data_IF_120464870332
#
_entry.id   IF_120464870332
#
_cell.length_a   1.000
_cell.length_b   1.000
_cell.length_c   1.000
_cell.angle_alpha   90.00
_cell.angle_beta   90.00
_cell.angle_gamma   90.00
#
_symmetry.space_group_name_H-M   'P 1'
#
loop_
_entity.id
_entity.type
_entity.pdbx_description
1 polymer ?
#
# COMPACT_ATOMS: atom_id res chain seq x y z
N UNK A 1 -9.73 28.36 0.31
CA UNK A 1 -11.00 27.89 -0.78
C UNK A 1 -9.81 26.53 -1.73
N UNK A 2 -10.63 25.16 -2.04
CA UNK A 2 -9.91 24.72 -2.98
C UNK A 2 -9.67 25.10 -4.56
N UNK A 3 -8.20 24.59 -5.25
CA UNK A 3 -8.38 25.34 -6.81
C UNK A 3 -9.07 24.95 -7.31
N UNK A 4 -10.15 23.97 -7.02
CA UNK A 4 -11.78 23.25 -8.04
C UNK A 4 -12.60 24.12 -7.75
N UNK A 5 -12.85 24.69 -6.16
CA UNK A 5 -13.67 25.61 -6.40
C UNK A 5 -13.87 27.10 -6.57
N UNK A 6 -12.06 27.38 -6.71
CA UNK A 6 -12.16 28.55 -7.18
C UNK A 6 -12.19 28.80 -8.67
N UNK A 7 -11.96 27.75 -9.62
CA UNK A 7 -12.24 27.77 -10.71
C UNK A 7 -13.60 27.56 -11.11
N UNK A 8 -14.46 26.52 -10.43
CA UNK A 8 -15.68 26.48 -10.57
C UNK A 8 -16.64 27.86 -10.15
N UNK A 9 -16.04 28.51 -8.83
CA UNK A 9 -16.28 30.13 -9.23
C UNK A 9 -16.19 31.29 -10.10
N UNK A 10 -15.10 30.64 -10.54
CA UNK A 10 -14.65 31.80 -11.74
C UNK A 10 -15.41 32.16 -13.09
N UNK A 11 -15.64 30.63 -13.34
CA UNK A 11 -16.50 29.95 -14.97
C UNK A 11 -17.96 30.20 -14.83
N UNK A 12 -18.41 29.32 -13.26
CA UNK A 12 -19.63 29.60 -13.36
C UNK A 12 -20.64 30.80 -12.50
N UNK A 13 -19.87 31.63 -11.90
CA UNK A 13 -20.54 32.14 -10.64
C UNK A 13 -20.94 33.27 -11.53
N UNK A 14 -20.56 34.20 -12.70
CA UNK A 14 -21.18 35.26 -13.17
C UNK A 14 -22.31 34.51 -14.26
N UNK A 15 -22.20 33.97 -14.77
CA UNK A 15 -22.75 32.83 -16.28
C UNK A 15 -24.10 31.92 -15.74
N UNK A 16 -23.70 30.69 -15.41
CA UNK A 16 -24.88 30.14 -14.79
C UNK A 16 -23.96 29.50 -13.08
N UNK A 17 -25.33 30.01 -12.57
CA UNK A 17 -25.16 29.81 -10.89
C UNK A 17 -25.41 28.15 -9.96
N UNK A 18 -26.02 27.75 -10.63
CA UNK A 18 -26.38 26.01 -11.05
C UNK A 18 -25.44 25.02 -11.10
N UNK A 19 -24.59 25.39 -12.36
CA UNK A 19 -23.45 24.50 -12.45
C UNK A 19 -22.41 24.88 -11.35
N UNK A 20 -22.01 26.01 -10.90
CA UNK A 20 -21.40 26.04 -9.72
C UNK A 20 -21.61 24.95 -8.86
N UNK A 21 -23.33 25.00 -8.38
CA UNK A 21 -23.45 23.69 -7.12
C UNK A 21 -23.57 22.23 -7.65
N UNK A 22 -23.46 22.01 -9.34
CA UNK A 22 -23.22 20.56 -9.51
C UNK A 22 -21.73 20.47 -9.37
N UNK A 23 -21.19 20.82 -9.81
CA UNK A 23 -19.77 20.68 -9.61
C UNK A 23 -19.42 20.37 -8.28
N UNK A 24 -19.47 21.42 -7.68
CA UNK A 24 -19.28 21.22 -6.06
C UNK A 24 -19.91 19.69 -5.56
N UNK A 25 -21.19 19.18 -6.07
CA UNK A 25 -21.79 17.80 -5.60
C UNK A 25 -21.06 17.22 -6.20
N UNK A 26 -20.33 17.17 -7.46
CA UNK A 26 -19.97 15.82 -8.25
C UNK A 26 -18.54 15.69 -7.80
N UNK A 27 -17.94 16.71 -7.53
CA UNK A 27 -16.37 16.80 -6.81
C UNK A 27 -16.74 16.19 -5.34
N UNK A 28 -17.38 16.40 -4.51
CA UNK A 28 -17.63 15.81 -3.25
C UNK A 28 -18.06 14.57 -3.34
N UNK A 29 -19.50 13.99 -4.54
CA UNK A 29 -19.13 12.49 -4.91
C UNK A 29 -17.84 12.09 -5.16
N UNK A 30 -17.14 12.30 -5.84
CA UNK A 30 -15.71 11.57 -6.58
C UNK A 30 -15.22 11.25 -5.09
N UNK A 31 -14.73 12.87 -4.50
CA UNK A 31 -13.91 12.25 -3.04
C UNK A 31 -14.74 11.38 -1.95
N UNK A 32 -15.92 11.11 -1.67
CA UNK A 32 -16.50 10.01 -0.98
C UNK A 32 -16.34 8.64 -1.70
N UNK A 33 -16.42 8.66 -3.13
CA UNK A 33 -16.02 6.95 -3.72
C UNK A 33 -14.70 6.84 -3.66
N UNK A 34 -13.75 7.88 -3.83
CA UNK A 34 -12.04 7.73 -3.50
C UNK A 34 -12.09 7.22 -2.54
N UNK A 35 -12.41 7.76 -1.13
CA UNK A 35 -12.20 7.23 -0.06
C UNK A 35 -13.01 6.12 0.29
N UNK A 36 -13.96 5.64 0.10
CA UNK A 36 -14.90 4.49 0.35
C UNK A 36 -13.84 3.08 -0.58
N UNK A 37 -13.11 3.79 -1.76
CA UNK A 37 -12.19 3.00 -2.78
C UNK A 37 -10.90 2.48 -1.58
N UNK A 38 -9.95 3.21 -1.04
CA UNK A 38 -9.65 3.29 0.33
C UNK A 38 -9.78 2.20 1.26
N UNK A 39 -10.91 2.39 2.15
CA UNK A 39 -11.48 1.94 3.09
C UNK A 39 -11.57 0.12 2.96
N UNK A 40 -11.95 -0.26 1.29
CA UNK A 40 -11.89 -1.72 1.01
C UNK A 40 -10.74 -1.85 0.58
N UNK A 41 -9.65 -1.04 0.20
CA UNK A 41 -8.68 -1.68 -0.31
C UNK A 41 -7.37 -2.12 0.64
N UNK A 42 -7.28 -0.87 1.60
CA UNK A 42 -6.31 -0.99 2.84
C UNK A 42 -6.26 -2.17 3.48
N UNK A 43 -7.81 -2.66 4.06
CA UNK A 43 -7.98 -3.24 5.26
C UNK A 43 -7.54 -5.28 4.32
N UNK A 44 -7.84 -4.86 3.18
CA UNK A 44 -7.46 -6.46 2.20
C UNK A 44 -5.56 -6.51 2.33
N UNK A 45 -5.40 -5.65 1.61
CA UNK A 45 -3.98 -5.42 1.63
C UNK A 45 -3.23 -5.88 3.01
N UNK A 46 -3.72 -4.98 4.58
CA UNK A 46 -3.26 -4.69 5.42
C UNK A 46 -3.43 -6.84 6.24
N UNK A 47 -4.42 -7.62 6.07
CA UNK A 47 -4.73 -8.79 6.05
C UNK A 47 -3.72 -9.30 5.31
N UNK A 48 -3.27 -9.21 4.30
CA UNK A 48 -2.31 -9.87 3.20
C UNK A 48 -1.03 -9.73 4.01
N UNK A 49 -0.19 -8.70 4.78
CA UNK A 49 0.51 -8.22 5.14
C UNK A 49 0.66 -8.59 6.78
N UNK A 50 -0.28 -8.96 7.37
CA UNK A 50 -0.24 -9.75 8.61
C UNK A 50 -0.42 -10.91 8.44
N UNK A 51 -0.74 -11.74 7.36
CA UNK A 51 -0.50 -12.86 7.17
C UNK A 51 1.10 -13.44 7.08
N UNK A 52 1.75 -12.65 6.24
CA UNK A 52 3.21 -12.74 5.95
C UNK A 52 3.83 -12.22 7.24
N UNK A 53 3.53 -12.08 8.12
CA UNK A 53 4.25 -11.22 9.83
C UNK A 53 4.64 -9.93 9.19
N UNK A 54 4.47 -9.09 8.52
CA UNK A 54 4.57 -7.61 8.41
C UNK A 54 3.78 -6.91 9.22
N UNK A 55 2.91 -7.22 9.69
CA UNK A 55 1.73 -6.70 10.54
C UNK A 55 1.02 -7.48 11.37
N UNK A 56 0.83 -6.31 12.85
CA UNK A 56 0.29 -7.27 13.69
C UNK A 56 -0.79 -8.11 13.05
N UNK A 57 -1.04 -9.81 13.51
CA UNK A 57 -1.75 -10.63 13.77
C UNK A 57 -3.49 -10.63 13.54
N UNK A 58 -3.74 -9.16 14.52
CA UNK A 58 -4.83 -8.68 14.58
C UNK A 58 -5.62 -8.33 13.04
N UNK A 59 -4.51 -7.69 12.65
CA UNK A 59 -5.53 -7.20 11.17
C UNK A 59 -5.85 -8.13 9.90
N UNK A 60 -5.52 -9.80 10.17
CA UNK A 60 -5.43 -10.47 9.73
C UNK A 60 -6.79 -11.04 10.09
N UNK A 61 -7.58 -11.05 11.41
CA UNK A 61 -8.71 -11.48 12.18
C UNK A 61 -9.95 -10.96 11.47
N UNK A 62 -11.14 -11.62 10.81
CA UNK A 62 -12.16 -11.03 10.17
C UNK A 62 -12.95 -10.59 11.92
N UNK A 63 -13.83 -9.82 11.85
CA UNK A 63 -14.55 -9.63 12.50
C UNK A 63 -15.69 -10.43 12.63
N UNK A 64 -16.59 -10.20 13.70
CA UNK A 64 -18.23 -10.94 13.47
C UNK A 64 -19.16 -10.90 12.59
N UNK A 65 -18.59 -9.68 11.50
CA UNK A 65 -19.79 -9.54 10.47
C UNK A 65 -19.00 -10.01 9.46
N UNK A 66 -17.13 -10.40 9.25
CA UNK A 66 -16.33 -10.83 8.26
C UNK A 66 -15.93 -10.21 7.76
N UNK A 67 -16.19 -8.71 7.90
CA UNK A 67 -15.37 -6.94 8.28
C UNK A 67 -13.73 -7.08 8.64
N UNK A 68 -12.89 -6.71 7.67
CA UNK A 68 -11.49 -6.40 8.19
C UNK A 68 -11.89 -4.97 9.15
N UNK A 69 -12.60 -4.90 10.13
CA UNK A 69 -13.13 -3.90 11.07
C UNK A 69 -11.21 -3.17 12.01
N UNK A 70 -10.68 -3.96 11.99
CA UNK A 70 -9.85 -3.80 12.53
C UNK A 70 -8.75 -2.83 11.62
N UNK A 71 -8.77 -2.84 9.97
CA UNK A 71 -8.16 -2.41 9.18
C UNK A 71 -8.76 -1.07 8.90
N UNK A 72 -10.09 -1.21 9.13
CA UNK A 72 -10.77 0.06 8.64
C UNK A 72 -10.41 0.84 10.31
N UNK A 73 -10.43 0.68 11.21
CA UNK A 73 -9.82 1.58 12.34
C UNK A 73 -8.60 1.98 12.23
N UNK A 74 -7.65 1.27 12.01
CA UNK A 74 -6.09 1.55 12.19
C UNK A 74 -6.48 2.40 10.74
N UNK A 75 -7.02 2.47 9.11
CA UNK A 75 -7.09 3.20 8.31
C UNK A 75 -7.34 4.52 8.86
N UNK A 76 -8.70 4.77 9.68
CA UNK A 76 -9.50 6.07 10.13
C UNK A 76 -8.67 6.50 10.80
N UNK A 77 -7.87 5.89 11.80
CA UNK A 77 -6.89 6.66 12.80
C UNK A 77 -5.06 7.37 12.21
N UNK A 78 -5.52 6.33 10.98
CA UNK A 78 -3.89 7.37 10.44
C UNK A 78 -3.79 8.39 9.42
N UNK A 79 -5.48 8.15 8.94
CA UNK A 79 -5.87 9.38 8.06
C UNK A 79 -5.79 10.56 9.02
N UNK A 80 -7.13 10.20 10.47
CA UNK A 80 -6.87 11.80 11.03
C UNK A 80 -5.50 12.11 11.41
N UNK A 81 -4.81 11.37 11.39
CA UNK A 81 -3.08 11.64 12.68
C UNK A 81 -2.78 12.64 11.42
N UNK A 82 -2.48 12.08 10.15
CA UNK A 82 -2.20 12.97 8.89
C UNK A 82 -2.51 14.08 8.65
N UNK A 83 -4.11 14.15 9.18
CA UNK A 83 -4.88 15.64 8.82
C UNK A 83 -4.54 16.64 10.16
N UNK A 84 -4.37 15.81 11.05
CA UNK A 84 -3.82 16.99 12.10
C UNK A 84 -2.64 17.13 12.64
N UNK A 85 -1.40 16.21 11.76
CA UNK A 85 -0.13 16.59 11.62
C UNK A 85 0.07 18.04 10.40
N UNK A 86 -0.35 17.52 9.37
CA UNK A 86 -0.70 18.44 8.28
C UNK A 86 -1.37 19.83 8.47
N UNK A 87 -2.35 19.81 9.83
CA UNK A 87 -3.18 21.12 9.71
C UNK A 87 -4.34 20.96 8.70
N UNK A 88 -4.62 20.03 8.11
CA UNK A 88 -5.28 19.63 7.12
C UNK A 88 -4.92 20.54 5.82
N UNK A 89 -3.92 20.80 5.26
CA UNK A 89 -3.45 21.27 4.05
C UNK A 89 -3.50 20.73 3.34
N UNK A 90 -4.73 20.43 2.46
CA UNK A 90 -4.24 19.44 1.12
C UNK A 90 -3.07 19.76 0.07
N UNK A 91 -2.26 21.11 -0.49
CA UNK A 91 -1.50 20.96 -0.71
C UNK A 91 -0.71 19.61 0.01
N UNK A 92 -0.30 19.87 1.07
CA UNK A 92 0.71 19.26 1.34
C UNK A 92 0.75 17.76 2.20
N UNK A 93 -0.75 17.15 1.93
CA UNK A 93 -1.22 15.96 2.17
C UNK A 93 -1.09 15.11 0.23
N UNK A 94 -1.25 16.20 -0.57
CA UNK A 94 -1.08 15.92 -2.50
C UNK A 94 0.41 15.63 -2.25
N UNK A 95 1.26 16.41 -1.98
CA UNK A 95 2.72 15.81 -2.03
C UNK A 95 3.36 14.94 -1.53
N UNK A 96 2.85 14.48 -0.09
CA UNK A 96 2.90 13.18 0.24
C UNK A 96 2.43 12.30 -0.28
N UNK A 97 1.39 12.02 -0.82
CA UNK A 97 0.34 11.18 -1.75
C UNK A 97 1.32 10.94 -2.97
N UNK A 98 1.24 11.93 -3.65
CA UNK A 98 2.31 11.80 -4.96
C UNK A 98 3.71 10.98 -5.07
N UNK A 99 4.66 11.70 -3.57
CA UNK A 99 5.97 10.83 -3.52
C UNK A 99 5.55 9.42 -3.16
N UNK A 100 4.30 9.15 -2.02
CA UNK A 100 4.29 8.12 -1.80
C UNK A 100 4.07 7.00 -3.15
N UNK A 101 3.41 7.30 -3.84
CA UNK A 101 2.54 6.48 -5.32
C UNK A 101 3.80 6.66 -6.12
N UNK A 102 4.51 7.37 -6.24
CA UNK A 102 5.77 7.23 -7.16
C UNK A 102 6.99 6.15 -6.90
N UNK A 103 6.98 5.71 -5.29
CA UNK A 103 7.99 5.36 -4.52
C UNK A 103 7.59 3.71 -4.86
N UNK A 104 6.05 3.74 -4.11
CA UNK A 104 5.27 2.75 -4.78
C UNK A 104 5.99 1.65 -6.24
N UNK A 105 5.44 2.94 -6.95
CA UNK A 105 5.20 2.49 -8.41
C UNK A 105 6.66 1.76 -8.61
N UNK A 106 7.75 2.79 -7.75
CA UNK A 106 9.22 2.16 -8.64
C UNK A 106 9.61 0.96 -7.84
N UNK A 107 8.89 1.10 -6.68
CA UNK A 107 9.31 -0.64 -5.89
C UNK A 107 8.72 -1.56 -6.57
N UNK A 108 7.51 -1.38 -7.25
CA UNK A 108 6.86 -2.67 -7.69
C UNK A 108 7.15 -3.15 -8.66
N UNK A 109 7.72 -2.05 -9.64
CA UNK A 109 8.41 -2.22 -11.17
C UNK A 109 9.92 -2.86 -10.63
N UNK A 110 10.94 -2.66 -9.89
CA UNK A 110 11.97 -3.68 -9.21
C UNK A 110 11.62 -4.98 -8.89
N UNK A 111 10.66 -4.56 -7.73
CA UNK A 111 10.23 -6.18 -7.50
C UNK A 111 9.37 -7.04 -8.87
N UNK A 112 8.86 -6.91 -9.91
CA UNK A 112 8.93 -7.66 -10.62
C UNK A 112 9.69 -7.73 -11.95
N UNK A 113 10.53 -6.79 -12.22
CA UNK A 113 12.11 -6.99 -12.98
C UNK A 113 12.87 -8.04 -12.47
N UNK A 114 12.95 -8.10 -11.27
CA UNK A 114 13.69 -8.95 -10.58
C UNK A 114 13.60 -10.57 -10.51
N UNK A 115 11.63 -10.49 -10.17
CA UNK A 115 10.90 -11.78 -10.41
C UNK A 115 11.43 -12.37 -12.14
N UNK A 116 10.65 -11.63 -12.65
CA UNK A 116 11.61 -11.89 -14.19
C UNK A 116 12.65 -12.70 -14.56
N UNK A 117 13.81 -11.65 -13.68
CA UNK A 117 15.67 -12.14 -14.22
C UNK A 117 15.51 -13.44 -13.53
N UNK A 118 14.50 -13.84 -11.81
CA UNK A 118 14.99 -14.85 -11.55
C UNK A 118 14.41 -15.62 -12.11
N UNK A 119 12.94 -16.04 -12.76
CA UNK A 119 12.39 -16.74 -13.64
C UNK A 119 13.44 -17.34 -14.63
N UNK A 120 14.22 -16.44 -15.69
CA UNK A 120 14.84 -16.61 -16.59
C UNK A 120 16.26 -17.47 -16.43
N UNK A 121 16.54 -17.21 -15.02
CA UNK A 121 17.89 -18.12 -14.20
C UNK A 121 17.75 -19.21 -13.93
N UNK A 122 16.50 -19.20 -13.32
CA UNK A 122 16.42 -20.97 -13.03
C UNK A 122 15.48 -21.65 -13.64
N UNK A 123 14.53 -21.36 -14.53
CA UNK A 123 13.82 -22.43 -15.03
C UNK A 123 14.23 -22.47 -16.40
N UNK A 124 15.21 -23.86 -16.55
CA UNK A 124 16.11 -23.78 -17.60
C UNK A 124 15.12 -24.80 -18.83
N UNK A 125 14.07 -25.28 -18.18
CA UNK A 125 12.96 -26.09 -18.86
C UNK A 125 11.87 -25.83 -19.54
N UNK A 126 11.75 -24.18 -19.31
CA UNK A 126 10.65 -23.16 -19.75
C UNK A 126 11.12 -23.51 -21.78
N UNK A 127 9.74 -23.73 -22.06
CA UNK A 127 9.40 -23.51 -23.75
C UNK A 127 10.23 -22.29 -24.12
N UNK A 128 10.54 -22.15 -26.13
CA UNK A 128 10.98 -21.10 -26.36
C UNK A 128 10.02 -19.78 -26.81
N UNK A 129 8.65 -20.12 -26.17
CA UNK A 129 7.69 -19.03 -26.04
C UNK A 129 7.49 -18.75 -24.83
N UNK A 130 7.04 -19.44 -24.02
CA UNK A 130 7.29 -19.10 -22.54
C UNK A 130 8.60 -17.85 -21.68
N UNK A 131 9.87 -18.39 -22.16
CA UNK A 131 10.76 -17.25 -21.78
C UNK A 131 11.08 -16.08 -23.02
N UNK A 132 10.00 -16.24 -24.27
CA UNK A 132 9.83 -14.75 -25.35
C UNK A 132 8.96 -13.95 -24.17
N UNK A 133 7.94 -14.44 -23.61
CA UNK A 133 6.88 -13.91 -22.76
C UNK A 133 7.03 -13.09 -21.71
N UNK A 134 8.64 -13.78 -20.93
CA UNK A 134 8.70 -13.35 -19.64
C UNK A 134 10.28 -12.12 -19.68
N UNK A 135 10.94 -12.15 -21.04
CA UNK A 135 12.05 -11.04 -21.35
C UNK A 135 10.80 -10.24 -21.85
N UNK A 136 9.43 -10.46 -22.39
CA UNK A 136 8.74 -9.18 -22.99
C UNK A 136 8.58 -8.49 -21.71
N UNK A 137 7.84 -9.28 -20.66
CA UNK A 137 7.65 -8.71 -19.63
C UNK A 137 8.26 -7.89 -18.83
N UNK A 138 9.78 -8.69 -18.83
CA UNK A 138 10.97 -7.87 -18.06
C UNK A 138 11.09 -6.36 -18.42
N UNK A 139 11.09 -6.84 -20.15
CA UNK A 139 11.36 -5.20 -20.66
C UNK A 139 10.75 -4.10 -20.39
N UNK A 140 9.25 -4.60 -20.37
CA UNK A 140 8.25 -3.47 -20.29
C UNK A 140 8.26 -3.15 -18.49
N UNK A 141 8.75 -3.73 -17.67
CA UNK A 141 8.43 -3.53 -16.34
C UNK A 141 9.97 -2.27 -16.19
N UNK A 142 10.70 -2.64 -16.94
CA UNK A 142 11.96 -1.99 -17.33
C UNK A 142 11.44 -0.96 -17.63
N UNK A 143 11.23 -0.57 -18.97
CA UNK A 143 10.95 0.89 -19.22
C UNK A 143 9.61 2.01 -18.14
N UNK A 144 9.08 0.84 -17.52
CA UNK A 144 8.07 1.28 -16.37
C UNK A 144 9.10 1.82 -15.17
N UNK A 145 9.99 1.41 -14.71
CA UNK A 145 10.90 1.24 -13.58
C UNK A 145 11.64 2.81 -14.20
N UNK A 146 12.02 3.06 -15.28
CA UNK A 146 12.67 3.87 -15.51
C UNK A 146 12.36 5.08 -15.73
N UNK A 147 10.96 5.11 -16.49
CA UNK A 147 9.61 6.29 -16.27
C UNK A 147 9.22 6.59 -14.96
N UNK A 148 9.38 6.02 -14.24
CA UNK A 148 8.45 6.02 -12.96
C UNK A 148 9.41 6.66 -11.40
N UNK A 149 10.66 6.18 -11.91
CA UNK A 149 12.23 5.76 -11.27
C UNK A 149 12.56 7.53 -11.75
N UNK A 150 12.47 8.15 -12.96
CA UNK A 150 13.09 9.41 -13.40
C UNK A 150 12.19 10.89 -12.67
N UNK A 151 10.56 10.18 -13.42
CA UNK A 151 9.62 11.41 -12.25
C UNK A 151 9.84 11.34 -10.94
N UNK A 152 9.95 10.34 -10.02
CA UNK A 152 10.33 10.25 -8.86
C UNK A 152 11.29 11.00 -8.35
N UNK A 153 12.30 11.33 -8.98
CA UNK A 153 13.57 11.93 -8.63
C UNK A 153 13.22 13.24 -9.24
N UNK A 154 12.25 13.77 -9.51
CA UNK A 154 12.50 15.06 -10.06
C UNK A 154 11.54 15.57 -9.47
N UNK A 155 10.45 14.58 -8.81
CA UNK A 155 9.65 15.20 -7.24
C UNK A 155 10.20 15.72 -6.11
N UNK A 156 11.43 14.25 -5.46
CA UNK A 156 11.94 14.55 -4.72
C UNK A 156 12.87 15.99 -5.32
N UNK A 157 13.69 16.24 -6.07
CA UNK A 157 14.23 17.30 -6.07
C UNK A 157 13.83 18.39 -6.41
N UNK A 158 12.15 19.19 -6.61
CA UNK A 158 11.21 20.19 -6.66
C UNK A 158 10.80 20.22 -5.74
N UNK A 159 10.39 19.31 -4.68
CA UNK A 159 9.73 19.41 -3.50
C UNK A 159 10.04 18.84 -2.66
N UNK A 160 11.35 18.37 -2.03
CA UNK A 160 12.17 17.77 -1.20
C UNK A 160 12.27 18.94 0.07
N UNK A 161 12.48 20.52 -0.24
CA UNK A 161 12.37 21.72 0.41
C UNK A 161 10.97 22.13 0.87
N UNK A 162 9.95 21.81 -0.13
CA UNK A 162 8.35 21.91 0.66
C UNK A 162 7.69 20.51 0.91
N UNK A 163 8.53 19.74 1.89
CA UNK A 163 7.70 18.85 2.81
C UNK A 163 8.04 17.19 2.16
N UNK A 164 8.54 16.60 1.28
CA UNK A 164 8.53 15.98 0.47
C UNK A 164 9.67 14.94 1.80
N UNK A 165 10.21 15.65 2.14
CA UNK A 165 11.46 14.38 2.68
C UNK A 165 10.40 13.93 4.15
N UNK A 166 9.34 14.47 4.73
CA UNK A 166 8.15 13.94 5.56
C UNK A 166 7.66 12.80 5.03
N UNK A 167 7.40 12.96 3.96
CA UNK A 167 7.16 11.61 3.01
C UNK A 167 8.22 10.58 3.73
N UNK A 168 9.11 10.65 3.31
CA UNK A 168 10.13 9.86 3.40
C UNK A 168 10.46 9.62 4.77
N UNK A 169 10.09 10.28 5.87
CA UNK A 169 10.55 10.06 6.86
C UNK A 169 9.27 8.77 6.97
N UNK A 170 8.36 9.76 7.15
CA UNK A 170 7.13 8.44 7.75
C UNK A 170 7.23 7.11 6.73
N UNK A 171 7.64 6.89 5.63
CA UNK A 171 7.66 5.90 4.70
C UNK A 171 8.96 4.72 5.50
N UNK A 172 10.08 5.24 6.06
CA UNK A 172 10.80 5.05 6.83
C UNK A 172 10.57 4.13 8.15
N UNK A 173 9.66 5.23 8.82
CA UNK A 173 9.02 4.53 9.65
C UNK A 173 8.34 3.44 10.05
N UNK A 174 7.53 3.19 8.87
CA UNK A 174 6.26 2.63 8.81
C UNK A 174 7.11 1.04 8.34
N UNK A 175 8.28 1.39 7.51
CA UNK A 175 9.31 0.06 7.05
C UNK A 175 9.93 -0.47 8.33
N UNK A 176 10.53 0.30 9.31
CA UNK A 176 11.25 0.60 10.25
C UNK A 176 9.93 -0.31 11.11
N UNK A 177 8.89 -0.41 11.32
CA UNK A 177 8.13 -0.75 12.16
C UNK A 177 7.40 -2.30 11.70
N UNK A 178 7.43 -2.31 10.87
CA UNK A 178 7.09 -3.64 9.61
C UNK A 178 8.00 -4.42 9.75
N UNK A 179 9.61 -4.22 9.56
CA UNK A 179 10.43 -5.16 9.26
C UNK A 179 11.09 -5.37 11.01
N UNK A 180 10.37 -4.25 12.14
CA UNK A 180 10.80 -4.88 13.56
C UNK A 180 9.63 -5.90 13.94
N UNK A 181 8.90 -5.51 13.32
CA UNK A 181 7.36 -6.73 13.81
C UNK A 181 7.58 -7.99 13.59
N UNK A 182 8.33 -7.91 11.58
CA UNK A 182 8.63 -9.26 10.89
C UNK A 182 9.63 -10.07 12.33
N UNK A 183 10.89 -9.27 12.26
CA UNK A 183 12.05 -10.12 13.08
C UNK A 183 11.89 -10.41 14.57
N UNK A 184 10.53 -9.93 15.19
CA UNK A 184 9.97 -10.35 16.47
C UNK A 184 9.15 -11.90 16.10
N UNK A 185 8.39 -11.51 15.28
CA UNK A 185 7.26 -12.84 14.85
C UNK A 185 8.27 -14.24 14.76
N UNK A 186 9.04 -13.55 13.97
CA UNK A 186 10.59 -14.76 12.85
C UNK A 186 11.18 -15.31 14.17
N UNK A 187 11.76 -14.25 15.11
CA UNK A 187 12.55 -14.85 16.43
C UNK A 187 11.30 -15.91 17.31
N UNK A 188 10.20 -15.61 17.39
CA UNK A 188 9.07 -16.06 18.13
C UNK A 188 9.21 -17.61 18.02
N UNK A 189 8.96 -17.41 16.07
CA UNK A 189 8.83 -18.82 15.71
C UNK A 189 9.94 -20.06 16.04
N UNK A 190 10.93 -19.59 15.50
CA UNK A 190 12.48 -20.37 15.84
C UNK A 190 12.79 -20.79 17.40
N UNK A 191 12.07 -20.14 18.04
CA UNK A 191 11.85 -20.38 19.83
C UNK A 191 11.04 -21.53 19.69
N UNK A 192 10.10 -21.53 19.57
CA UNK A 192 8.82 -23.00 19.28
C UNK A 192 9.01 -23.86 18.75
N UNK A 193 10.24 -23.46 17.37
CA UNK A 193 11.03 -24.82 16.60
C UNK A 193 11.82 -25.47 17.51
N UNK A 194 12.75 -24.81 18.42
CA UNK A 194 13.58 -25.27 19.44
C UNK A 194 12.98 -26.05 20.56
N UNK A 195 11.80 -26.14 20.49
CA UNK A 195 10.81 -26.81 21.91
C UNK A 195 9.93 -27.32 21.63
N UNK A 196 10.05 -27.74 20.13
CA UNK A 196 9.05 -28.88 19.48
C UNK A 196 9.60 -30.73 19.87
N UNK A 197 10.53 -31.00 20.64
CA UNK A 197 10.71 -32.36 20.61
C UNK A 197 9.55 -32.87 21.61
N UNK A 198 8.73 -32.17 22.30
CA UNK A 198 7.77 -32.21 22.95
C UNK A 198 6.28 -32.82 22.40
N UNK A 199 6.08 -32.21 21.09
CA UNK A 199 4.74 -32.01 20.00
C UNK A 199 4.72 -33.34 19.48
N UNK A 200 5.68 -34.65 19.19
CA UNK A 200 5.89 -35.79 19.50
C UNK A 200 4.54 -36.93 19.87
N UNK A 201 4.04 -36.00 21.12
CA UNK A 201 3.04 -37.10 22.00
C UNK A 201 1.81 -36.29 21.93
N UNK A 202 1.30 -36.88 20.42
CA UNK A 202 -0.07 -36.62 19.92
C UNK A 202 -0.73 -37.67 21.28
N UNK A 203 -1.06 -37.60 22.30
CA UNK A 203 -1.86 -38.65 22.74
C UNK A 203 -2.87 -39.32 21.53
N UNK A 204 -3.29 -40.92 21.30
CA UNK A 204 -4.09 -41.14 20.85
C UNK A 204 -5.30 -40.97 20.97
N UNK A 205 -5.90 -40.53 19.50
CA UNK A 205 -7.13 -40.34 19.87
C UNK A 205 -8.20 -40.93 20.36
N UNK A 206 -9.54 -40.85 20.80
CA UNK A 206 -10.36 -41.78 21.88
C UNK A 206 -10.57 -42.75 20.05
N UNK A 207 -10.38 -42.18 19.06
CA UNK A 207 -10.77 -43.47 18.10
C UNK A 207 -9.97 -44.17 17.77
N UNK A 208 -8.86 -44.38 18.08
CA UNK A 208 -8.18 -45.41 17.94
C UNK A 208 -8.51 -46.45 18.78
N UNK A 209 -8.59 -46.80 19.78
CA UNK A 209 -8.95 -47.46 20.40
C UNK A 209 -10.43 -48.43 20.06
N UNK A 210 -10.17 -48.65 18.96
CA UNK A 210 -11.90 -49.56 18.40
C UNK A 210 -11.01 -50.68 17.45
#
# INVERSE_FOLDING_TARGET
>A
MTVVGQLARTVFYDSFKPGFYIMIVCTMIILFLAANTAFNGFPVLGSILARDGFLPRRLHARGDRLAYSNGILTLATGAIILVLVFNASVTALIQLYVVGVFISFTVSQTGMMRHWTRLLRTDTSAGTKERRRWQHSRIINGIGLVGTGIVLIIILASKFIHGAYLALIAMAVVYVLMTSIKKHYDSVARELELNSPCLLYTSPSPRDKR
#
